data_IF_922948575532
#
_entry.id   IF_922948575532
#
_cell.length_a   1.000
_cell.length_b   1.000
_cell.length_c   1.000
_cell.angle_alpha   90.00
_cell.angle_beta   90.00
_cell.angle_gamma   90.00
#
_symmetry.space_group_name_H-M   'P 1'
#
loop_
_entity.id
_entity.type
_entity.pdbx_description
1 polymer ?
#
# COMPACT_ATOMS: atom_id res chain seq x y z
N UNK A 1 22.62 0.12 -1.34
CA UNK A 1 21.60 0.63 -1.75
C UNK A 1 20.95 -0.76 -1.91
N UNK A 2 19.40 -0.93 -0.96
CA UNK A 2 18.56 -2.08 -1.52
C UNK A 2 17.86 -1.38 -2.76
N UNK A 3 17.98 -2.61 -3.81
CA UNK A 3 17.10 -2.12 -5.09
C UNK A 3 15.43 -2.09 -4.78
N UNK A 4 14.82 -1.26 -5.05
CA UNK A 4 13.34 -1.36 -4.90
C UNK A 4 12.64 -1.99 -5.85
N UNK A 5 11.76 -2.86 -5.53
CA UNK A 5 11.73 -4.35 -5.94
C UNK A 5 10.34 -3.58 -6.90
N UNK A 6 9.59 -2.54 -6.29
CA UNK A 6 8.74 -2.17 -7.23
C UNK A 6 8.74 -0.71 -6.76
N UNK A 7 8.52 -0.07 -8.54
CA UNK A 7 9.20 1.51 -8.71
C UNK A 7 7.30 1.81 -9.17
N UNK A 8 7.06 2.91 -8.96
CA UNK A 8 6.04 3.57 -9.23
C UNK A 8 6.83 4.81 -10.14
N UNK A 9 6.90 5.43 -11.24
CA UNK A 9 7.25 6.47 -11.14
C UNK A 9 6.53 7.68 -11.83
N UNK A 10 6.18 9.06 -11.53
CA UNK A 10 5.45 10.04 -12.04
C UNK A 10 3.86 9.60 -12.45
N UNK A 11 3.62 8.68 -11.22
CA UNK A 11 1.92 8.11 -11.50
C UNK A 11 0.59 9.12 -11.98
N UNK A 12 0.06 9.01 -12.56
CA UNK A 12 -0.84 9.82 -12.20
C UNK A 12 -2.29 9.33 -12.57
N UNK A 13 -2.96 9.66 -12.24
CA UNK A 13 -4.48 8.68 -12.09
C UNK A 13 -5.70 9.49 -12.41
N UNK A 14 -6.90 8.95 -13.24
CA UNK A 14 -7.51 10.16 -13.74
C UNK A 14 -9.15 9.15 -13.38
N UNK A 15 -10.37 9.89 -12.63
CA UNK A 15 -11.07 9.20 -13.36
C UNK A 15 -12.40 10.21 -13.99
N UNK A 16 -12.71 9.92 -15.23
CA UNK A 16 -13.58 10.74 -16.60
C UNK A 16 -12.45 11.84 -16.07
N UNK A 17 -12.95 12.97 -15.85
CA UNK A 17 -12.20 14.69 -15.87
C UNK A 17 -11.95 15.18 -14.51
N UNK A 18 -11.38 14.02 -13.76
CA UNK A 18 -11.10 14.28 -12.10
C UNK A 18 -9.73 13.50 -11.98
N UNK A 19 -8.98 14.47 -11.93
CA UNK A 19 -7.31 13.54 -11.71
C UNK A 19 -7.61 13.51 -10.13
N UNK A 20 -7.24 11.92 -9.68
CA UNK A 20 -6.67 11.78 -8.36
C UNK A 20 -5.58 11.51 -7.89
N UNK A 21 -4.56 11.08 -8.83
CA UNK A 21 -2.94 11.02 -8.33
C UNK A 21 -2.82 11.61 -9.34
N UNK A 22 -1.73 12.67 -8.81
CA UNK A 22 -0.82 13.44 -9.47
C UNK A 22 0.47 13.50 -9.07
N UNK A 23 1.64 13.00 -10.09
CA UNK A 23 2.99 12.96 -9.92
C UNK A 23 3.26 12.11 -8.73
N UNK A 24 2.62 10.92 -8.63
CA UNK A 24 2.59 9.96 -7.70
C UNK A 24 4.55 9.22 -7.47
N UNK A 25 5.26 9.29 -6.79
CA UNK A 25 6.37 8.85 -6.74
C UNK A 25 6.07 7.50 -5.29
N UNK A 26 6.61 6.18 -5.87
CA UNK A 26 6.63 4.88 -4.25
C UNK A 26 7.52 3.94 -5.00
N UNK A 27 8.10 3.98 -4.21
CA UNK A 27 9.26 2.78 -3.93
C UNK A 27 9.28 1.72 -3.42
N UNK A 28 9.04 0.53 -3.69
CA UNK A 28 8.66 -0.29 -2.61
C UNK A 28 10.21 -1.45 -2.35
N UNK A 29 11.04 -1.51 -1.45
CA UNK A 29 11.93 -2.64 -0.86
C UNK A 29 11.49 -3.96 -1.18
N UNK A 30 12.66 -4.70 -1.17
CA UNK A 30 12.57 -6.55 -0.55
C UNK A 30 12.19 -6.29 0.77
N UNK A 31 10.94 -7.08 0.87
CA UNK A 31 10.33 -7.42 2.61
C UNK A 31 9.26 -6.46 2.68
N UNK A 32 8.90 -5.08 2.11
CA UNK A 32 8.20 -4.45 2.70
C UNK A 32 6.48 -5.00 1.87
N UNK A 33 5.48 -4.57 2.81
CA UNK A 33 4.39 -5.10 2.59
C UNK A 33 3.76 -3.71 2.31
N UNK A 34 3.24 -3.89 1.05
CA UNK A 34 1.75 -2.95 0.37
C UNK A 34 0.53 -3.34 0.37
N UNK A 35 -0.83 -3.06 1.09
CA UNK A 35 -2.27 -3.58 1.29
C UNK A 35 -2.77 -2.25 0.86
N UNK A 36 -3.85 -2.47 0.30
CA UNK A 36 -5.31 -1.41 -0.17
C UNK A 36 -5.98 -2.15 0.23
N UNK A 37 -7.19 -1.69 1.12
CA UNK A 37 -8.49 -1.50 1.78
C UNK A 37 -8.93 -0.49 2.29
N UNK A 38 -9.79 -1.03 2.62
CA UNK A 38 -11.13 0.49 3.50
C UNK A 38 -10.54 0.21 4.89
N UNK A 39 -10.08 0.92 5.80
CA UNK A 39 -10.15 1.23 6.84
C UNK A 39 -10.59 0.37 7.71
N UNK A 40 -11.84 0.01 7.92
CA UNK A 40 -12.32 -1.00 8.94
C UNK A 40 -12.04 -2.59 8.29
N UNK A 41 -11.95 -2.79 6.66
CA UNK A 41 -11.88 -3.98 5.88
C UNK A 41 -10.51 -3.95 7.07
N UNK A 42 -8.94 -3.48 6.44
CA UNK A 42 -7.83 -3.48 7.32
C UNK A 42 -7.76 -3.85 8.21
N UNK A 43 -8.19 -3.50 9.57
CA UNK A 43 -8.43 -3.64 11.18
C UNK A 43 -8.90 -4.71 11.87
N UNK A 44 -10.06 -5.22 10.70
CA UNK A 44 -11.04 -6.09 11.27
C UNK A 44 -11.02 -7.44 10.83
N UNK A 45 -10.30 -7.25 9.32
CA UNK A 45 -10.83 -8.43 8.63
C UNK A 45 -8.97 -8.32 7.41
N UNK A 46 -8.22 -7.93 7.74
CA UNK A 46 -7.08 -8.04 6.30
C UNK A 46 -6.93 -9.62 5.81
N UNK A 47 -7.02 -8.89 4.58
CA UNK A 47 -6.83 -10.26 3.79
C UNK A 47 -5.70 -11.05 3.00
N UNK A 48 -4.20 -9.85 3.76
CA UNK A 48 -2.73 -10.50 3.91
C UNK A 48 -2.23 -10.85 4.93
N UNK A 49 -1.97 -12.25 4.79
CA UNK A 49 -2.02 -13.02 6.60
C UNK A 49 -0.51 -12.40 7.25
N UNK A 50 0.58 -11.60 6.53
CA UNK A 50 1.59 -10.99 7.15
C UNK A 50 0.93 -9.59 7.68
N UNK A 51 0.01 -9.01 7.39
CA UNK A 51 -0.75 -7.72 7.87
C UNK A 51 -1.40 -8.08 9.19
N UNK A 52 -2.24 -9.18 9.17
CA UNK A 52 -3.14 -9.89 9.79
C UNK A 52 -1.83 -10.47 11.27
N UNK A 53 -0.61 -10.63 10.75
CA UNK A 53 0.53 -10.83 12.04
C UNK A 53 0.75 -9.42 12.44
N UNK A 54 1.04 -8.83 11.76
CA UNK A 54 1.59 -7.48 12.19
C UNK A 54 0.56 -6.76 13.42
N UNK A 55 -0.96 -6.74 12.70
CA UNK A 55 -1.95 -6.16 13.51
C UNK A 55 -2.01 -7.17 14.90
N UNK A 56 -2.17 -8.13 14.88
CA UNK A 56 -2.20 -9.17 16.51
C UNK A 56 -1.17 -8.83 17.39
N UNK A 57 0.17 -8.21 16.74
CA UNK A 57 1.11 -7.99 17.81
C UNK A 57 1.12 -6.10 18.00
N UNK A 58 0.16 -4.91 17.62
CA UNK A 58 0.57 -3.50 17.81
C UNK A 58 -0.65 -3.55 18.80
N UNK A 59 -1.94 -4.02 18.50
CA UNK A 59 -3.24 -3.51 18.75
C UNK A 59 -3.45 -4.47 20.09
N UNK A 60 -2.52 -4.47 20.73
CA UNK A 60 -2.70 -5.13 22.25
C UNK A 60 -3.51 -3.80 23.38
#
# INVERSE_FOLDING_TARGET
MSRAVIRLEDVNKWYGQFHVLRHINLAVSQGEIIEQNTPDRFFDAPENERTRLFLSQVLH
#
